data_IF_294751927783
#
_entry.id   IF_294751927783
#
_cell.length_a   1.000
_cell.length_b   1.000
_cell.length_c   1.000
_cell.angle_alpha   90.00
_cell.angle_beta   90.00
_cell.angle_gamma   90.00
#
_symmetry.space_group_name_H-M   'P 1'
#
loop_
_entity.id
_entity.type
_entity.pdbx_description
1 polymer ?
#
# COMPACT_ATOMS: atom_id res chain seq x y z
N UNK A 1 -2.06 -26.76 -46.61
CA UNK A 1 -3.06 -26.53 -45.98
C UNK A 1 -2.86 -26.58 -44.32
N UNK A 2 -2.67 -25.45 -43.49
CA UNK A 2 -2.65 -25.22 -42.31
C UNK A 2 -4.16 -24.54 -41.85
N UNK A 3 -4.89 -24.66 -41.13
CA UNK A 3 -6.21 -24.21 -40.66
C UNK A 3 -5.26 -23.46 -39.34
N UNK A 4 -5.52 -22.22 -39.47
CA UNK A 4 -5.60 -21.21 -37.65
C UNK A 4 -6.69 -21.52 -37.63
N UNK A 5 -7.30 -21.97 -36.53
CA UNK A 5 -8.04 -22.20 -35.11
C UNK A 5 -8.02 -20.88 -34.41
N UNK A 6 -8.71 -19.80 -34.82
CA UNK A 6 -8.90 -18.55 -33.31
C UNK A 6 -9.85 -18.77 -32.85
N UNK A 7 -9.10 -19.20 -31.32
CA UNK A 7 -10.00 -19.34 -30.33
C UNK A 7 -10.12 -17.75 -29.70
N UNK A 8 -11.66 -17.22 -30.04
CA UNK A 8 -12.63 -15.79 -29.41
C UNK A 8 -13.30 -16.53 -28.20
N UNK A 9 -11.94 -16.09 -26.93
CA UNK A 9 -12.40 -16.27 -25.70
C UNK A 9 -13.62 -14.94 -25.19
N UNK A 10 -14.75 -15.26 -25.14
CA UNK A 10 -16.01 -14.49 -24.79
C UNK A 10 -16.10 -14.47 -23.41
N UNK A 11 -15.80 -13.11 -22.75
CA UNK A 11 -16.19 -12.87 -21.07
C UNK A 11 -17.66 -12.54 -20.87
N UNK A 12 -18.65 -13.73 -20.20
CA UNK A 12 -19.83 -13.56 -20.14
C UNK A 12 -19.74 -12.74 -18.87
N UNK A 13 -20.17 -11.42 -19.32
CA UNK A 13 -20.77 -10.57 -17.88
C UNK A 13 -21.97 -11.47 -17.55
N UNK A 14 -21.89 -11.63 -15.96
CA UNK A 14 -23.27 -12.02 -15.46
C UNK A 14 -23.37 -10.39 -14.87
N UNK A 15 -24.59 -9.60 -15.36
CA UNK A 15 -25.11 -9.00 -15.17
C UNK A 15 -26.59 -9.64 -14.08
N UNK A 16 -26.80 -9.33 -12.72
CA UNK A 16 -28.10 -9.72 -11.90
C UNK A 16 -28.58 -8.48 -12.08
N UNK A 17 -29.71 -8.27 -12.69
CA UNK A 17 -30.43 -7.15 -12.25
C UNK A 17 -31.72 -7.35 -11.38
N UNK A 18 -31.35 -6.21 -10.30
CA UNK A 18 -32.81 -6.18 -9.24
C UNK A 18 -33.28 -4.91 -9.62
N UNK A 19 -34.46 -4.96 -10.67
CA UNK A 19 -35.14 -3.40 -9.99
C UNK A 19 -35.43 -3.00 -9.19
N UNK A 20 -34.93 -1.35 -8.88
CA UNK A 20 -35.84 -0.46 -8.06
C UNK A 20 -34.93 0.70 -7.67
N UNK A 21 -35.43 1.53 -8.63
CA UNK A 21 -35.12 3.41 -7.75
C UNK A 21 -33.98 3.75 -8.54
N UNK A 22 -33.87 4.85 -9.55
CA UNK A 22 -33.00 5.03 -10.19
C UNK A 22 -32.19 6.29 -9.36
N UNK A 23 -31.07 5.16 -8.28
CA UNK A 23 -29.75 5.76 -7.96
C UNK A 23 -28.75 6.46 -9.06
N UNK A 24 -28.36 7.39 -9.56
CA UNK A 24 -27.44 7.74 -10.12
C UNK A 24 -26.39 6.51 -9.98
N UNK A 25 -26.22 6.14 -11.49
CA UNK A 25 -25.56 5.12 -12.15
C UNK A 25 -23.96 5.11 -11.53
N UNK A 26 -23.61 4.82 -9.91
CA UNK A 26 -22.56 5.10 -9.72
C UNK A 26 -21.49 4.48 -10.98
N UNK A 27 -20.71 5.45 -11.56
CA UNK A 27 -19.94 4.82 -12.63
C UNK A 27 -18.73 4.22 -12.24
N UNK A 28 -18.28 3.04 -12.69
CA UNK A 28 -16.97 2.10 -12.19
C UNK A 28 -15.79 3.14 -12.03
N UNK A 29 -14.82 3.44 -11.10
CA UNK A 29 -13.81 3.89 -11.12
C UNK A 29 -12.88 3.56 -12.30
N UNK A 30 -13.14 2.16 -12.84
CA UNK A 30 -11.88 2.06 -14.19
C UNK A 30 -12.91 1.87 -15.36
N UNK A 31 -13.16 2.17 -16.55
CA UNK A 31 -13.55 2.04 -17.93
C UNK A 31 -13.02 0.24 -18.05
N UNK A 32 -14.05 -0.36 -18.57
CA UNK A 32 -14.31 -1.39 -19.21
C UNK A 32 -13.48 -1.77 -20.42
N UNK A 33 -13.01 -0.58 -20.89
CA UNK A 33 -11.79 -0.56 -22.24
C UNK A 33 -10.66 -0.55 -21.90
N UNK A 34 -10.45 0.34 -20.43
CA UNK A 34 -8.86 0.75 -19.91
C UNK A 34 -8.44 -0.46 -20.32
N UNK A 35 -7.02 -0.78 -20.21
CA UNK A 35 -5.82 -2.11 -20.04
C UNK A 35 -4.99 -1.45 -19.36
N UNK A 36 -4.45 -2.48 -18.39
CA UNK A 36 -2.93 -2.15 -17.86
C UNK A 36 -2.06 -2.08 -18.83
N UNK A 37 -0.80 -0.86 -18.62
CA UNK A 37 0.50 -0.64 -19.22
C UNK A 37 1.46 -1.04 -18.13
N UNK A 38 1.91 -2.38 -18.84
CA UNK A 38 3.69 -2.24 -18.68
C UNK A 38 4.78 -0.96 -18.57
N UNK A 39 4.98 -0.52 -17.52
CA UNK A 39 5.88 0.71 -17.28
C UNK A 39 7.52 0.00 -17.02
N UNK A 40 7.62 -0.75 -16.58
CA UNK A 40 8.96 -1.04 -16.40
C UNK A 40 9.79 -2.65 -15.24
N UNK A 41 10.66 -2.77 -15.41
CA UNK A 41 10.80 -3.95 -14.41
C UNK A 41 12.35 -3.48 -13.93
N UNK A 42 12.92 -4.19 -12.48
CA UNK A 42 13.64 -4.18 -12.15
C UNK A 42 13.64 -5.35 -10.87
N UNK A 43 14.10 -5.88 -9.91
CA UNK A 43 14.55 -7.22 -8.86
C UNK A 43 13.50 -7.52 -8.20
N UNK A 44 13.01 -6.51 -7.66
CA UNK A 44 11.42 -6.34 -7.01
C UNK A 44 11.25 -5.11 -6.13
N UNK A 45 9.81 -4.61 -6.66
CA UNK A 45 9.03 -3.13 -6.45
C UNK A 45 8.57 -3.21 -5.30
N UNK A 46 8.27 -2.19 -4.66
CA UNK A 46 7.37 -1.93 -3.45
C UNK A 46 7.39 -0.28 -3.51
N UNK A 47 6.37 0.49 -2.84
CA UNK A 47 6.03 1.44 -2.15
C UNK A 47 6.57 2.87 -3.79
N UNK A 48 5.07 2.31 -4.32
CA UNK A 48 5.21 3.49 -4.94
C UNK A 48 4.69 4.97 -4.56
N UNK A 49 5.04 6.27 -4.84
CA UNK A 49 4.96 7.63 -4.61
C UNK A 49 4.79 8.14 -5.74
N UNK A 50 4.07 9.52 -6.19
CA UNK A 50 4.30 10.50 -7.10
C UNK A 50 4.30 11.40 -6.27
N UNK A 51 4.96 12.16 -7.27
CA UNK A 51 5.58 13.49 -7.04
C UNK A 51 5.29 15.04 -8.14
N UNK A 52 4.75 16.37 -7.90
CA UNK A 52 4.34 16.76 -8.78
C UNK A 52 4.92 17.60 -9.64
N UNK A 53 6.50 16.80 -9.55
CA UNK A 53 7.53 17.30 -10.67
C UNK A 53 7.32 16.05 -12.36
N UNK A 54 5.73 15.25 -11.87
CA UNK A 54 5.48 14.55 -12.58
C UNK A 54 6.02 12.85 -12.78
N UNK A 55 7.22 12.70 -11.85
CA UNK A 55 7.69 12.08 -11.42
C UNK A 55 7.18 10.37 -10.62
N UNK A 56 7.32 9.54 -10.80
CA UNK A 56 6.80 8.42 -10.19
C UNK A 56 8.12 7.61 -9.26
N UNK A 57 8.17 7.51 -8.31
CA UNK A 57 8.79 6.99 -7.46
C UNK A 57 8.81 5.34 -6.84
N UNK A 58 9.82 4.24 -6.83
CA UNK A 58 9.45 3.31 -6.22
C UNK A 58 10.45 2.66 -5.78
N UNK A 59 10.33 1.87 -4.86
CA UNK A 59 11.84 0.63 -4.10
C UNK A 59 11.97 -0.10 -5.12
N UNK A 60 13.45 -0.71 -5.39
CA UNK A 60 14.11 -1.78 -5.74
C UNK A 60 14.98 -2.38 -4.44
N UNK A 61 14.04 -2.66 -3.63
CA UNK A 61 14.01 -3.67 -2.12
C UNK A 61 15.96 -4.14 -2.51
N UNK A 62 16.00 -5.34 -3.18
CA UNK A 62 16.77 -6.32 -3.10
C UNK A 62 18.14 -5.63 -3.41
N UNK A 63 18.15 -4.46 -4.30
CA UNK A 63 19.24 -4.08 -5.00
C UNK A 63 20.09 -2.16 -4.08
N UNK A 64 18.54 -2.50 -3.13
CA UNK A 64 18.94 -0.85 -2.48
C UNK A 64 19.01 0.32 -2.39
N UNK A 65 17.69 0.23 -3.88
CA UNK A 65 17.70 1.20 -4.58
C UNK A 65 16.46 2.24 -4.60
N UNK A 66 16.08 3.34 -4.51
CA UNK A 66 15.21 3.85 -5.41
C UNK A 66 15.41 4.35 -6.28
N UNK A 67 13.97 3.68 -7.07
CA UNK A 67 14.06 3.71 -8.69
C UNK A 67 13.03 5.28 -9.16
N UNK A 68 13.43 6.03 -10.05
CA UNK A 68 12.46 7.34 -10.83
C UNK A 68 11.94 6.89 -12.14
N UNK A 69 10.99 6.90 -12.29
CA UNK A 69 10.13 6.69 -13.49
C UNK A 69 9.77 8.14 -13.94
N UNK A 70 10.36 9.08 -15.34
CA UNK A 70 10.39 10.26 -15.37
C UNK A 70 8.67 10.78 -16.04
N UNK A 71 8.40 12.05 -16.40
CA UNK A 71 7.49 11.92 -17.29
C UNK A 71 7.59 11.15 -18.78
N UNK A 72 8.49 11.42 -19.27
CA UNK A 72 9.21 10.32 -20.69
C UNK A 72 8.57 9.13 -20.48
N UNK A 73 8.29 8.28 -19.13
CA UNK A 73 8.27 6.89 -18.99
C UNK A 73 9.60 6.00 -19.04
N UNK A 74 10.85 6.52 -18.86
CA UNK A 74 12.15 6.78 -18.66
C UNK A 74 12.42 6.21 -17.06
N UNK A 75 13.07 5.07 -16.88
CA UNK A 75 13.74 4.60 -15.23
C UNK A 75 15.12 4.52 -15.19
N UNK A 76 15.44 5.45 -13.83
CA UNK A 76 16.51 5.49 -13.38
C UNK A 76 16.22 5.00 -12.07
N UNK A 77 17.51 4.76 -11.86
CA UNK A 77 18.18 4.90 -10.38
C UNK A 77 17.73 6.69 -9.86
N UNK A 78 17.03 6.79 -9.24
CA UNK A 78 17.17 7.83 -8.51
C UNK A 78 17.93 7.94 -6.98
N UNK A 79 17.93 6.69 -6.16
CA UNK A 79 18.65 7.00 -5.16
C UNK A 79 19.75 5.48 -4.82
N UNK A 80 21.04 5.16 -4.57
CA UNK A 80 21.50 3.94 -3.98
C UNK A 80 21.58 4.40 -2.69
N UNK A 81 21.60 2.80 -1.54
CA UNK A 81 22.49 2.82 -0.53
C UNK A 81 20.86 3.21 0.18
N UNK A 82 19.62 3.04 -0.37
CA UNK A 82 17.97 3.47 0.40
C UNK A 82 18.12 2.88 1.96
N UNK A 83 18.96 1.72 2.00
CA UNK A 83 18.91 1.21 3.73
C UNK A 83 17.74 0.52 3.28
N UNK A 84 17.48 -0.56 2.35
CA UNK A 84 16.39 -1.43 2.02
C UNK A 84 15.04 -0.53 2.55
N UNK A 85 14.84 0.75 1.62
CA UNK A 85 13.52 1.24 1.70
C UNK A 85 12.75 0.27 1.07
N UNK A 86 11.52 0.17 1.71
CA UNK A 86 9.96 -0.70 1.08
C UNK A 86 8.82 0.89 1.19
N UNK A 87 8.06 0.90 1.34
CA UNK A 87 7.82 2.03 1.56
C UNK A 87 8.45 3.43 1.67
N UNK A 88 7.20 4.31 0.27
CA UNK A 88 7.31 5.91 0.15
C UNK A 88 6.26 6.65 0.55
N UNK A 89 6.60 7.74 0.61
CA UNK A 89 5.41 8.56 0.92
C UNK A 89 5.69 10.11 0.54
N UNK A 90 5.54 11.16 0.34
CA UNK A 90 5.55 12.24 0.02
C UNK A 90 5.04 13.29 1.82
N UNK A 91 5.90 14.21 2.46
CA UNK A 91 5.50 15.17 3.43
C UNK A 91 4.48 16.22 2.66
N UNK A 92 4.07 17.27 3.14
CA UNK A 92 3.68 18.19 3.10
C UNK A 92 3.85 19.50 2.20
N UNK A 93 5.62 19.61 2.57
CA UNK A 93 6.89 20.20 1.77
C UNK A 93 7.47 19.71 0.50
N UNK A 94 6.54 18.27 0.00
CA UNK A 94 7.22 17.60 -1.09
C UNK A 94 8.61 16.52 -0.49
N UNK A 95 9.17 16.19 0.71
CA UNK A 95 9.97 15.27 0.79
C UNK A 95 9.55 14.19 1.03
N UNK A 96 10.58 13.44 0.39
CA UNK A 96 10.43 12.07 0.78
C UNK A 96 10.85 11.29 1.85
N UNK A 97 9.63 10.84 2.65
CA UNK A 97 9.97 10.03 3.85
C UNK A 97 10.07 8.05 3.00
N UNK A 98 11.07 7.65 3.45
CA UNK A 98 11.51 6.62 3.18
C UNK A 98 11.12 5.05 4.41
N UNK A 99 10.81 4.35 4.57
CA UNK A 99 10.42 3.36 5.16
C UNK A 99 11.83 2.01 5.47
N UNK A 100 12.44 2.38 5.71
CA UNK A 100 14.28 1.64 5.59
C UNK A 100 14.18 0.62 6.22
N UNK A 101 13.10 -0.65 5.78
CA UNK A 101 12.47 -1.76 6.99
C UNK A 101 12.73 -3.15 5.78
N UNK A 102 13.27 -3.28 4.56
CA UNK A 102 12.39 -4.07 3.39
C UNK A 102 13.52 -5.11 3.53
N UNK A 103 14.44 -5.29 4.26
CA UNK A 103 15.48 -6.31 4.14
C UNK A 103 15.99 -6.55 5.31
N UNK A 104 17.60 -7.29 5.31
CA UNK A 104 18.20 -7.61 6.47
C UNK A 104 19.66 -7.43 5.45
N UNK A 105 20.83 -6.64 5.69
CA UNK A 105 20.57 -5.36 7.21
C UNK A 105 20.39 -4.33 7.21
N UNK A 106 18.51 -3.98 7.02
CA UNK A 106 18.03 -2.92 7.21
C UNK A 106 18.54 -2.25 8.43
N UNK A 107 18.36 -0.87 7.96
CA UNK A 107 18.62 0.03 9.06
C UNK A 107 17.65 0.15 10.02
N UNK A 108 16.49 -0.59 9.73
CA UNK A 108 15.15 -0.67 10.77
C UNK A 108 15.06 1.20 11.30
N UNK A 109 14.68 1.71 10.56
CA UNK A 109 14.19 3.52 10.80
C UNK A 109 12.96 3.73 9.64
N UNK A 110 12.71 4.65 10.13
CA UNK A 110 11.70 6.15 9.48
C UNK A 110 12.95 7.21 9.16
N UNK A 111 12.69 7.46 7.57
CA UNK A 111 14.36 8.59 7.09
C UNK A 111 13.54 9.63 6.52
N UNK A 112 13.43 11.00 6.19
CA UNK A 112 13.25 11.76 5.26
C UNK A 112 14.80 12.29 4.43
N UNK A 113 14.29 12.48 2.96
CA UNK A 113 15.23 12.63 2.55
C UNK A 113 14.69 14.38 2.14
N UNK A 114 15.85 15.52 2.74
CA UNK A 114 15.40 16.78 2.58
C UNK A 114 15.82 17.56 1.10
N UNK A 115 15.02 18.61 0.80
CA UNK A 115 15.58 19.08 -0.54
C UNK A 115 17.08 19.30 -0.84
N UNK A 116 17.72 19.73 0.12
CA UNK A 116 19.45 19.55 -0.43
C UNK A 116 19.97 18.03 -0.34
N UNK A 117 19.60 17.06 -0.25
CA UNK A 117 19.92 15.82 -0.77
C UNK A 117 20.15 15.01 0.95
N UNK A 118 20.13 15.61 2.16
CA UNK A 118 20.56 15.17 3.12
C UNK A 118 19.60 13.98 3.61
N UNK A 119 19.99 13.21 4.41
CA UNK A 119 18.66 12.72 5.24
C UNK A 119 18.60 12.63 6.72
N UNK A 120 17.64 13.02 7.44
CA UNK A 120 16.68 13.13 8.41
C UNK A 120 16.24 11.85 9.26
N UNK A 121 16.85 11.17 10.20
CA UNK A 121 16.23 9.92 10.95
C UNK A 121 15.31 10.62 11.81
N UNK A 122 13.76 10.34 11.41
CA UNK A 122 12.87 10.67 11.99
C UNK A 122 12.20 9.69 13.02
N UNK A 123 12.43 8.44 12.94
CA UNK A 123 12.35 7.42 14.02
C UNK A 123 13.46 6.47 13.87
N UNK A 124 14.22 6.00 14.96
CA UNK A 124 14.37 4.33 14.71
C UNK A 124 14.13 3.55 15.93
N UNK A 125 13.73 4.29 17.02
CA UNK A 125 13.54 3.70 18.21
C UNK A 125 11.83 4.05 18.39
N UNK A 126 11.38 3.43 19.36
CA UNK A 126 10.14 3.53 20.45
C UNK A 126 10.51 2.93 21.86
N UNK A 127 10.48 3.83 22.54
CA UNK A 127 10.55 4.00 24.22
C UNK A 127 12.22 3.12 24.48
N UNK A 128 13.49 3.64 23.29
CA UNK A 128 14.48 3.25 23.85
C UNK A 128 14.97 1.85 23.13
N UNK A 129 13.59 1.17 22.61
CA UNK A 129 13.99 0.09 21.84
C UNK A 129 14.10 -0.32 20.62
N UNK A 130 14.47 -0.41 19.24
CA UNK A 130 14.27 -0.46 18.29
C UNK A 130 13.16 -0.85 17.35
N UNK A 131 12.52 -0.30 16.81
CA UNK A 131 11.32 -0.41 15.85
C UNK A 131 11.72 -1.67 14.76
N UNK A 132 10.85 -2.84 14.41
CA UNK A 132 11.16 -3.66 13.91
C UNK A 132 11.72 -3.66 12.32
N UNK A 133 10.97 -3.10 11.37
CA UNK A 133 10.63 -3.12 10.25
C UNK A 133 10.06 -2.37 9.37
N UNK A 134 10.21 -0.69 9.59
CA UNK A 134 9.63 -0.51 8.94
C UNK A 134 8.58 -0.56 7.87
N UNK A 135 7.24 -0.69 7.13
CA UNK A 135 7.20 -1.23 5.81
C UNK A 135 6.59 0.05 5.19
N UNK A 136 5.06 0.64 5.57
CA UNK A 136 4.84 1.30 4.58
C UNK A 136 4.28 3.09 4.97
N UNK A 137 4.05 3.81 4.60
CA UNK A 137 3.89 5.01 5.74
C UNK A 137 2.66 6.00 4.94
N UNK A 138 1.87 7.06 5.24
CA UNK A 138 1.24 7.96 4.56
C UNK A 138 0.91 9.16 5.61
N UNK A 139 0.87 10.06 5.21
CA UNK A 139 0.56 12.03 5.71
C UNK A 139 -0.84 12.31 6.21
N UNK A 140 -1.24 12.86 7.13
CA UNK A 140 -2.23 13.85 7.37
C UNK A 140 -1.71 15.02 7.11
N UNK A 141 -3.16 15.43 6.99
CA UNK A 141 -3.00 17.18 6.60
C UNK A 141 -2.70 18.13 7.81
N UNK A 142 -1.97 17.61 8.77
CA UNK A 142 -1.47 18.18 9.89
C UNK A 142 0.05 18.33 9.62
N UNK A 143 0.57 17.51 8.51
CA UNK A 143 1.90 16.86 8.53
C UNK A 143 2.38 15.69 9.54
N UNK A 144 1.61 14.91 10.02
CA UNK A 144 2.22 13.62 11.09
C UNK A 144 2.46 12.58 10.13
N UNK A 145 3.25 11.61 10.63
CA UNK A 145 3.58 10.57 9.73
C UNK A 145 3.07 9.42 10.50
N UNK A 146 2.22 8.53 9.32
CA UNK A 146 2.10 7.66 9.87
C UNK A 146 2.90 6.33 9.41
N UNK A 147 3.03 5.47 10.34
CA UNK A 147 4.03 4.36 9.32
C UNK A 147 3.64 2.47 10.39
N UNK A 148 3.45 1.84 9.34
CA UNK A 148 3.49 0.35 9.98
C UNK A 148 4.92 -0.51 10.02
N UNK A 149 4.86 -1.31 10.99
CA UNK A 149 6.37 -2.18 11.67
C UNK A 149 6.13 -3.33 12.07
N UNK A 150 5.95 -3.63 11.15
CA UNK A 150 6.00 -5.36 10.70
C UNK A 150 6.79 -5.88 11.10
N UNK A 151 7.06 -7.70 10.86
CA UNK A 151 8.38 -7.87 10.87
C UNK A 151 8.08 -9.52 9.99
N UNK A 152 8.67 -9.33 8.83
CA UNK A 152 8.48 -9.97 7.65
C UNK A 152 9.74 -11.21 8.05
N UNK A 153 9.83 -12.38 7.13
CA UNK A 153 11.01 -13.53 7.60
C UNK A 153 11.54 -13.75 9.39
N UNK A 154 12.72 -13.13 9.50
CA UNK A 154 13.17 -13.73 10.37
C UNK A 154 12.96 -12.88 11.29
N UNK A 155 12.65 -13.60 12.64
CA UNK A 155 12.04 -13.06 14.25
C UNK A 155 13.28 -12.96 14.71
N UNK A 156 14.40 -12.54 14.46
CA UNK A 156 15.96 -11.95 15.35
C UNK A 156 15.98 -10.84 15.45
N UNK A 157 15.87 -10.22 16.80
CA UNK A 157 16.33 -8.97 17.22
C UNK A 157 15.09 -8.12 16.77
N UNK A 158 13.86 -8.51 17.47
CA UNK A 158 12.69 -8.23 17.46
C UNK A 158 13.31 -7.49 19.32
N UNK A 159 12.70 -6.45 19.48
CA UNK A 159 13.07 -5.65 20.94
C UNK A 159 11.77 -5.01 21.15
N UNK A 160 10.60 -4.92 20.28
CA UNK A 160 8.80 -4.54 20.92
C UNK A 160 8.43 -5.42 21.32
N UNK A 161 8.16 -5.61 22.67
CA UNK A 161 6.98 -6.50 23.12
C UNK A 161 5.83 -6.14 24.15
N UNK A 162 5.04 -6.14 24.42
CA UNK A 162 4.49 -5.97 25.54
C UNK A 162 4.92 -6.39 27.08
N UNK A 163 4.10 -5.84 28.09
CA UNK A 163 4.37 -6.45 29.51
C UNK A 163 4.72 -8.08 30.08
N UNK A 164 3.73 -8.88 28.74
CA UNK A 164 3.56 -10.21 28.92
C UNK A 164 4.42 -10.88 28.09
N UNK A 165 5.37 -9.99 27.16
CA UNK A 165 6.43 -10.88 26.54
C UNK A 165 5.77 -11.08 25.40
N UNK A 166 5.01 -10.87 24.35
CA UNK A 166 4.32 -11.05 23.33
C UNK A 166 5.10 -9.82 22.48
N UNK A 167 5.37 -10.40 21.31
CA UNK A 167 6.11 -9.78 19.62
C UNK A 167 4.45 -8.81 19.68
N UNK A 168 5.24 -7.42 19.29
CA UNK A 168 4.22 -5.98 18.95
C UNK A 168 4.57 -6.16 17.16
N UNK A 169 3.70 -6.14 16.34
CA UNK A 169 4.00 -5.42 15.04
C UNK A 169 3.19 -4.38 14.90
N UNK A 170 3.31 -3.30 15.54
CA UNK A 170 2.47 -1.99 16.25
C UNK A 170 2.38 -1.07 14.58
N UNK A 171 1.45 -0.53 14.51
CA UNK A 171 1.45 1.24 13.92
C UNK A 171 1.98 2.15 14.92
N UNK A 172 2.69 3.30 14.21
CA UNK A 172 3.07 4.37 14.61
C UNK A 172 2.73 5.58 13.94
N UNK A 173 3.02 6.97 14.88
CA UNK A 173 2.78 7.93 14.71
C UNK A 173 3.96 8.75 14.95
N UNK A 174 4.54 9.75 14.11
CA UNK A 174 5.69 10.70 14.34
C UNK A 174 4.87 12.30 14.27
N UNK A 175 4.96 12.94 15.11
CA UNK A 175 4.73 13.96 15.22
C UNK A 175 5.70 15.31 14.42
N UNK A 176 7.06 15.22 15.34
CA UNK A 176 8.58 15.61 14.92
C UNK A 176 9.32 14.57 15.21
N UNK A 177 10.75 15.11 14.58
CA UNK A 177 11.70 14.29 15.08
C UNK A 177 11.89 13.34 15.70
N UNK A 178 11.95 11.84 16.24
CA UNK A 178 11.95 11.48 17.21
C UNK A 178 11.06 11.23 18.20
N UNK A 179 9.82 12.15 18.09
CA UNK A 179 8.39 11.94 18.83
C UNK A 179 7.54 11.25 18.68
N UNK A 180 8.12 9.74 18.48
CA UNK A 180 7.02 8.74 18.25
C UNK A 180 6.04 8.10 19.53
N UNK A 181 5.01 7.74 18.65
CA UNK A 181 3.93 7.13 19.46
C UNK A 181 3.41 5.95 18.72
N UNK A 182 2.93 5.20 19.76
CA UNK A 182 2.62 3.77 19.07
C UNK A 182 0.71 4.15 19.08
N UNK A 183 0.31 4.17 18.24
CA UNK A 183 -0.85 4.42 17.91
C UNK A 183 -1.93 3.14 17.89
N UNK A 184 -1.03 1.56 17.17
CA UNK A 184 -2.30 0.08 17.59
C UNK A 184 -0.89 -0.37 18.03
N UNK A 185 -1.39 -1.59 18.33
CA UNK A 185 -0.27 -2.87 18.48
C UNK A 185 -1.23 -4.47 18.45
N UNK A 186 -1.61 -4.82 19.26
CA UNK A 186 -2.51 -6.27 18.79
C UNK A 186 -3.59 -6.34 18.30
N UNK A 187 -4.06 -4.94 17.98
CA UNK A 187 -5.24 -4.71 17.13
C UNK A 187 -5.09 -5.22 15.55
N UNK A 188 -4.12 -5.35 15.86
CA UNK A 188 -3.39 -5.80 14.05
C UNK A 188 -2.41 -6.77 14.36
N UNK A 189 -2.28 -7.65 13.36
CA UNK A 189 -1.24 -8.93 13.36
C UNK A 189 0.00 -8.76 13.11
N UNK A 190 -0.29 -8.44 11.75
CA UNK A 190 1.28 -7.74 11.03
C UNK A 190 0.85 -6.64 9.76
N UNK A 191 0.48 -5.59 10.65
CA UNK A 191 0.62 -4.35 9.69
C UNK A 191 0.75 -3.97 8.28
N UNK A 192 0.80 -3.85 7.40
CA UNK A 192 1.25 -3.49 5.84
C UNK A 192 0.81 -2.32 5.27
N UNK A 193 0.00 -2.57 3.95
CA UNK A 193 -0.18 -0.68 3.69
C UNK A 193 -1.39 -0.09 4.46
N UNK A 194 -1.12 1.26 4.74
CA UNK A 194 -1.80 2.32 5.49
C UNK A 194 -2.32 3.42 4.70
N UNK A 195 -3.49 3.67 4.76
CA UNK A 195 -3.95 5.50 4.50
C UNK A 195 -5.11 5.73 5.44
N UNK A 196 -4.97 7.02 5.46
CA UNK A 196 -6.04 7.95 5.91
C UNK A 196 -7.16 8.30 4.79
N UNK A 197 -8.54 8.51 5.37
CA UNK A 197 -9.30 8.71 4.24
C UNK A 197 -9.25 10.85 3.87
N UNK A 198 -10.00 11.03 2.84
CA UNK A 198 -9.76 12.10 2.66
C UNK A 198 -10.15 13.31 3.50
N UNK A 199 -10.81 12.73 4.18
CA UNK A 199 -11.89 13.97 5.28
C UNK A 199 -10.80 14.03 6.38
N UNK A 200 -9.99 13.46 6.51
CA UNK A 200 -9.17 12.95 7.82
C UNK A 200 -10.10 12.01 9.05
N UNK A 201 -11.02 11.22 8.72
CA UNK A 201 -11.66 10.64 9.87
C UNK A 201 -11.32 9.29 10.08
N UNK A 202 -10.68 8.64 8.92
CA UNK A 202 -10.38 7.39 9.19
C UNK A 202 -9.04 6.63 8.85
N UNK A 203 -8.63 6.08 9.68
CA UNK A 203 -7.68 5.23 9.29
C UNK A 203 -7.61 3.80 8.82
N UNK A 204 -6.85 3.28 7.40
CA UNK A 204 -7.04 2.28 6.90
C UNK A 204 -5.63 1.33 7.50
N UNK A 205 -5.92 0.25 7.82
CA UNK A 205 -4.64 -0.33 7.85
C UNK A 205 -4.64 -1.82 7.60
N UNK A 206 -4.22 -2.23 6.40
CA UNK A 206 -3.71 -3.47 5.82
C UNK A 206 -3.35 -5.07 6.92
N UNK A 207 -4.15 -5.89 7.26
CA UNK A 207 -3.51 -7.12 8.37
C UNK A 207 -2.93 -8.00 7.14
N UNK A 208 -1.89 -8.04 7.33
CA UNK A 208 -1.27 -9.36 6.21
C UNK A 208 -0.32 -10.22 6.70
N UNK A 209 -0.87 -10.95 8.02
CA UNK A 209 0.00 -12.12 8.39
C UNK A 209 -0.61 -12.85 7.56
N UNK A 210 0.67 -13.85 7.35
CA UNK A 210 0.58 -14.71 6.13
C UNK A 210 1.28 -16.26 6.50
N UNK A 211 1.53 -16.41 7.72
CA UNK A 211 2.84 -17.72 7.94
C UNK A 211 1.47 -18.83 8.17
N UNK A 212 0.38 -18.65 8.24
CA UNK A 212 -0.85 -19.74 8.51
C UNK A 212 -1.76 -19.62 7.69
N UNK A 213 -3.03 -20.30 7.06
CA UNK A 213 -4.29 -19.88 6.61
C UNK A 213 -5.10 -19.15 7.55
N UNK A 214 -5.12 -20.09 9.03
CA UNK A 214 -6.03 -18.93 9.73
C UNK A 214 -5.52 -17.59 10.49
N UNK A 215 -4.24 -17.12 9.86
CA UNK A 215 -3.76 -15.95 10.03
C UNK A 215 -5.08 -14.63 9.36
N UNK A 216 -4.69 -13.79 9.86
CA UNK A 216 -5.57 -12.53 9.53
C UNK A 216 -4.99 -11.88 8.22
N UNK A 217 -6.14 -12.11 7.03
CA UNK A 217 -5.79 -11.60 5.89
C UNK A 217 -6.56 -10.80 5.50
N UNK A 218 -6.77 -9.42 6.56
CA UNK A 218 -7.97 -8.17 6.27
C UNK A 218 -7.80 -7.07 6.05
N UNK A 219 -8.47 -5.89 5.39
CA UNK A 219 -8.66 -4.74 5.47
C UNK A 219 -8.96 -4.11 7.55
N UNK A 220 -8.66 -3.37 7.84
CA UNK A 220 -9.13 -3.05 9.18
C UNK A 220 -9.74 -1.35 8.82
N UNK A 221 -10.48 -0.73 9.40
CA UNK A 221 -10.36 0.96 9.33
C UNK A 221 -10.64 1.05 11.04
N UNK A 222 -9.73 2.49 11.41
CA UNK A 222 -10.38 2.58 12.81
C UNK A 222 -10.94 3.99 12.63
N UNK A 223 -11.53 5.15 13.61
CA UNK A 223 -11.74 6.61 13.57
C UNK A 223 -10.16 6.75 13.82
N UNK A 224 -10.00 8.09 13.52
CA UNK A 224 -8.95 9.02 13.34
C UNK A 224 -9.36 10.33 14.08
N UNK A 225 -8.82 10.48 15.23
CA UNK A 225 -9.37 12.16 15.85
C UNK A 225 -8.74 13.13 15.26
N UNK A 226 -8.99 14.51 15.67
CA UNK A 226 -8.18 15.39 15.34
C UNK A 226 -6.99 15.79 15.65
N UNK A 227 -6.70 15.72 16.86
CA UNK A 227 -5.41 15.09 17.42
C UNK A 227 -4.12 14.20 17.21
N UNK A 228 -4.95 13.11 15.93
CA UNK A 228 -4.05 12.06 15.32
C UNK A 228 -4.62 10.75 15.94
N UNK A 229 -4.84 10.56 16.92
CA UNK A 229 -4.60 9.63 17.80
C UNK A 229 -6.06 8.85 17.22
N UNK A 230 -5.90 7.85 17.62
CA UNK A 230 -6.75 6.44 16.84
C UNK A 230 -7.78 5.76 18.02
N UNK A 231 -9.24 5.52 17.91
CA UNK A 231 -9.95 5.62 18.61
C UNK A 231 -9.73 3.59 18.46
N UNK A 232 -9.28 2.93 19.31
CA UNK A 232 -8.99 1.57 18.99
C UNK A 232 -10.28 0.37 18.97
N UNK A 233 -11.66 1.20 19.95
CA UNK A 233 -12.65 0.23 19.93
C UNK A 233 -13.47 0.36 18.60
N UNK A 234 -12.81 1.45 17.91
CA UNK A 234 -13.72 1.22 16.40
C UNK A 234 -13.33 0.85 15.53
N UNK A 235 -13.06 0.06 15.44
CA UNK A 235 -11.92 -0.82 15.06
C UNK A 235 -13.30 -2.16 13.75
N UNK A 236 -13.06 -1.69 12.87
CA UNK A 236 -14.30 -2.61 12.43
C UNK A 236 -13.12 -3.23 10.65
N UNK A 237 -14.01 -4.35 10.26
CA UNK A 237 -13.63 -4.95 9.13
C UNK A 237 -14.15 -4.31 8.26
N UNK A 238 -13.30 -4.33 7.04
CA UNK A 238 -14.15 -3.81 6.04
C UNK A 238 -14.08 -4.79 4.64
N UNK A 239 -12.93 -5.52 4.85
CA UNK A 239 -12.68 -6.94 4.29
C UNK A 239 -11.76 -8.01 4.38
N UNK A 240 -12.41 -9.36 3.87
CA UNK A 240 -10.98 -10.65 4.33
C UNK A 240 -11.09 -11.77 3.73
N UNK A 241 -9.64 -11.67 3.38
CA UNK A 241 -9.48 -12.25 1.91
C UNK A 241 -9.62 -13.72 2.20
N UNK A 242 -9.85 -14.34 3.79
CA UNK A 242 -9.57 -15.62 4.22
C UNK A 242 -8.45 -16.26 4.28
N UNK A 243 -8.08 -17.65 3.70
CA UNK A 243 -6.84 -18.21 3.38
C UNK A 243 -6.06 -17.80 1.89
N UNK A 244 -7.02 -16.85 1.16
CA UNK A 244 -5.93 -16.44 0.45
C UNK A 244 -5.05 -15.48 0.57
N UNK A 245 -3.69 -15.25 -0.23
CA UNK A 245 -3.10 -14.01 0.12
C UNK A 245 -3.78 -12.49 0.16
N UNK A 246 -3.83 -12.37 1.45
CA UNK A 246 -4.18 -10.32 1.79
C UNK A 246 -3.37 -9.42 1.45
N UNK A 247 -4.44 -8.41 1.83
CA UNK A 247 -3.76 -6.91 1.08
C UNK A 247 -2.86 -6.43 1.54
N UNK A 248 -1.85 -6.14 0.89
CA UNK A 248 -0.35 -5.36 1.04
C UNK A 248 -0.39 -4.13 1.07
N UNK A 249 -0.15 -3.16 0.33
CA UNK A 249 -0.31 -1.95 -0.52
C UNK A 249 -1.67 -1.16 -0.32
N UNK A 250 -1.94 0.03 -0.15
CA UNK A 250 -3.06 0.57 -0.80
C UNK A 250 -3.00 1.96 -1.50
N UNK A 251 -3.72 2.31 -1.93
CA UNK A 251 -4.22 3.81 -2.19
C UNK A 251 -5.45 4.29 -2.09
N UNK A 252 -5.91 5.47 -1.95
CA UNK A 252 -7.50 6.05 -1.65
C UNK A 252 -7.73 7.16 -2.79
N UNK A 253 -8.82 7.23 -3.78
CA UNK A 253 -9.35 8.05 -4.43
C UNK A 253 -10.04 9.16 -3.86
N UNK A 254 -10.37 10.40 -4.49
CA UNK A 254 -11.20 11.29 -3.90
C UNK A 254 -12.40 11.41 -3.31
N UNK A 255 -13.29 10.31 -3.67
CA UNK A 255 -14.38 9.79 -2.90
C UNK A 255 -14.27 9.14 -2.22
N UNK A 256 -13.04 8.27 -1.80
CA UNK A 256 -12.79 7.62 -0.67
C UNK A 256 -12.53 6.22 -0.45
N UNK A 257 -12.89 6.01 -1.97
CA UNK A 257 -12.45 4.17 -2.30
C UNK A 257 -11.36 4.03 -1.62
N UNK A 258 -10.91 2.69 -1.24
CA UNK A 258 -9.44 1.97 -1.08
C UNK A 258 -9.36 1.30 -2.14
N UNK A 259 -8.19 1.30 -2.98
CA UNK A 259 -7.37 0.27 -4.01
C UNK A 259 -6.73 -0.09 -3.62
N UNK A 260 -7.16 -1.79 -3.17
CA UNK A 260 -5.94 -2.59 -2.13
C UNK A 260 -5.25 -3.55 -3.40
N UNK A 261 -3.96 -3.73 -3.01
CA UNK A 261 -3.33 -4.80 -3.79
C UNK A 261 -3.64 -6.05 -2.85
N UNK A 262 -3.73 -7.21 -3.06
CA UNK A 262 -3.86 -8.52 -3.03
C UNK A 262 -3.82 -9.92 -3.87
N UNK A 263 -3.92 -10.71 -3.08
CA UNK A 263 -4.25 -11.87 -3.78
C UNK A 263 -3.11 -12.75 -4.74
N UNK A 264 -3.48 -13.55 -4.97
CA UNK A 264 -2.31 -14.91 -6.01
C UNK A 264 -3.32 -14.96 -7.32
N UNK A 265 -2.31 -15.44 -8.65
CA UNK A 265 -2.72 -16.24 -10.17
C UNK A 265 -2.44 -17.68 -9.54
N UNK A 266 -1.33 -17.80 -8.94
CA UNK A 266 -0.46 -19.43 -8.27
C UNK A 266 -0.46 -19.29 -7.31
N UNK A 267 -0.82 -20.48 -6.61
CA UNK A 267 -0.83 -20.54 -4.46
C UNK A 267 0.84 -20.73 -4.27
N UNK A 268 0.96 -20.52 -3.09
CA UNK A 268 1.59 -20.68 -2.27
C UNK A 268 1.59 -21.85 -1.24
N UNK A 269 1.10 -23.06 -1.23
CA UNK A 269 0.64 -23.60 -0.09
C UNK A 269 1.50 -23.73 1.02
N UNK A 270 1.69 -24.29 1.78
CA UNK A 270 0.58 -24.32 3.02
C UNK A 270 0.07 -23.08 3.27
N UNK A 271 0.83 -22.27 2.99
CA UNK A 271 0.54 -20.17 3.67
C UNK A 271 -0.77 -19.71 2.77
N UNK A 272 -0.68 -19.80 2.08
CA UNK A 272 -1.70 -18.82 1.38
C UNK A 272 -1.97 -19.89 -0.02
N UNK A 273 -3.31 -19.62 -0.46
CA UNK A 273 -3.87 -20.11 -1.00
C UNK A 273 -4.00 -19.29 -2.31
N UNK A 274 -4.78 -19.66 -3.39
CA UNK A 274 -5.60 -18.37 -4.47
C UNK A 274 -6.66 -19.08 -5.21
N UNK A 275 -7.72 -19.30 -4.21
CA UNK A 275 -8.76 -20.29 -4.64
C UNK A 275 -9.84 -18.76 -5.17
N UNK A 276 -10.22 -18.21 -4.40
CA UNK A 276 -11.69 -17.18 -4.51
C UNK A 276 -10.44 -15.55 -4.81
N UNK A 277 -9.75 -15.56 -4.65
CA UNK A 277 -9.11 -14.11 -4.77
C UNK A 277 -7.87 -14.11 -5.43
N UNK A 278 -7.59 -13.78 -6.70
CA UNK A 278 -6.71 -13.42 -7.79
C UNK A 278 -5.78 -11.91 -7.50
N UNK A 279 -4.59 -12.52 -8.07
CA UNK A 279 -3.96 -11.38 -7.95
C UNK A 279 -4.17 -10.40 -8.74
N UNK A 280 -4.45 -8.68 -7.88
CA UNK A 280 -5.18 -7.77 -8.31
C UNK A 280 -5.24 -6.48 -7.47
N UNK A 281 -6.18 -5.77 -7.91
CA UNK A 281 -6.18 -4.48 -7.15
C UNK A 281 -7.82 -4.48 -6.98
N UNK A 282 -7.66 -4.44 -5.51
CA UNK A 282 -9.65 -4.47 -5.00
C UNK A 282 -10.06 -3.01 -4.71
N UNK A 283 -11.12 -2.91 -5.40
CA UNK A 283 -11.47 -1.35 -5.27
C UNK A 283 -12.63 -1.60 -4.19
N UNK A 284 -12.50 -1.00 -3.07
CA UNK A 284 -13.28 -1.31 -2.07
C UNK A 284 -14.28 0.06 -1.60
N UNK A 285 -15.27 0.93 -1.29
CA UNK A 285 -15.93 1.58 -0.24
C UNK A 285 -15.34 2.10 0.98
N UNK A 286 -15.52 2.98 1.64
CA UNK A 286 -14.92 3.05 2.95
C UNK A 286 -16.04 2.34 3.65
N UNK A 287 -17.28 1.53 3.55
CA UNK A 287 -17.93 1.00 4.18
C UNK A 287 -17.85 -0.47 3.92
N UNK A 288 -17.03 -1.25 3.04
CA UNK A 288 -16.33 -2.59 2.96
C UNK A 288 -16.86 -2.98 1.85
N UNK A 289 -17.44 -2.14 0.97
CA UNK A 289 -18.26 -2.83 -0.40
C UNK A 289 -17.13 -3.00 -1.37
N UNK A 290 -16.91 -4.51 -1.88
CA UNK A 290 -15.93 -4.64 -2.98
C UNK A 290 -17.10 -4.03 -3.86
N UNK A 291 -16.65 -3.28 -4.91
CA UNK A 291 -17.23 -2.33 -6.22
C UNK A 291 -16.37 -2.98 -7.58
N UNK A 292 -15.21 -3.21 -7.87
CA UNK A 292 -14.45 -3.45 -8.97
C UNK A 292 -13.01 -4.18 -8.73
N UNK A 293 -12.75 -5.31 -9.56
CA UNK A 293 -11.63 -5.80 -9.29
C UNK A 293 -10.63 -5.82 -10.31
N UNK A 294 -9.63 -5.70 -10.16
CA UNK A 294 -9.01 -5.42 -11.65
C UNK A 294 -7.90 -6.19 -11.46
N UNK A 295 -7.90 -7.37 -12.43
CA UNK A 295 -6.94 -7.85 -12.83
C UNK A 295 -5.30 -7.95 -12.73
N UNK A 296 -4.80 -8.22 -12.61
CA UNK A 296 -2.74 -8.13 -12.76
C UNK A 296 -2.37 -9.49 -12.82
N UNK A 297 -1.30 -9.30 -14.10
CA UNK A 297 -1.03 -10.69 -14.69
C UNK A 297 0.56 -11.35 -13.76
N UNK A 298 0.69 -10.59 -13.24
CA UNK A 298 1.74 -11.12 -11.95
C UNK A 298 1.41 -11.03 -10.86
N UNK A 299 1.99 -11.75 -10.13
CA UNK A 299 1.91 -12.29 -8.52
C UNK A 299 2.81 -11.06 -8.10
N UNK A 300 2.77 -11.50 -6.56
CA UNK A 300 3.33 -10.66 -5.35
C UNK A 300 3.00 -9.26 -6.07
N UNK A 301 1.87 -8.81 -5.70
CA UNK A 301 1.01 -7.30 -5.99
C UNK A 301 1.32 -7.10 -4.98
N UNK A 302 2.20 -5.78 -4.45
CA UNK A 302 2.89 -5.51 -3.62
C UNK A 302 2.05 -3.83 -3.17
N UNK A 303 2.12 -2.88 -4.33
CA UNK A 303 1.55 -1.43 -3.27
C UNK A 303 0.74 -0.27 -4.95
N UNK A 304 0.17 0.42 -4.50
CA UNK A 304 -0.13 1.27 -5.50
C UNK A 304 -0.14 2.45 -5.21
N UNK A 305 -0.45 3.80 -6.41
CA UNK A 305 -0.27 4.90 -5.77
C UNK A 305 -0.80 5.87 -6.89
N UNK A 306 -2.00 6.68 -6.82
CA UNK A 306 -1.95 7.61 -7.92
C UNK A 306 -0.97 8.82 -8.45
N UNK A 307 -0.95 9.06 -9.64
CA UNK A 307 0.07 10.11 -9.99
C UNK A 307 -0.54 10.78 -11.63
N UNK A 308 0.18 11.62 -12.16
CA UNK A 308 0.15 12.21 -13.13
C UNK A 308 -0.65 13.38 -12.70
N UNK A 309 -0.53 14.66 -13.63
CA UNK A 309 -1.21 15.59 -12.81
C UNK A 309 -2.43 15.49 -12.97
N UNK A 310 -3.04 15.14 -13.64
CA UNK A 310 -4.83 14.86 -13.11
C UNK A 310 -5.18 13.79 -12.11
N UNK A 311 -4.07 13.33 -11.40
CA UNK A 311 -4.13 12.02 -10.39
C UNK A 311 -4.84 10.89 -10.78
N UNK A 312 -5.02 10.87 -12.34
CA UNK A 312 -6.11 9.63 -12.73
C UNK A 312 -5.00 8.37 -13.31
N UNK A 313 -3.78 8.32 -13.13
CA UNK A 313 -3.15 7.42 -13.07
C UNK A 313 -2.53 6.62 -12.19
N UNK A 314 -3.24 4.66 -12.15
CA UNK A 314 -2.66 4.32 -10.63
C UNK A 314 -1.53 3.49 -11.22
N UNK A 315 -0.58 4.09 -10.70
CA UNK A 315 0.36 2.76 -10.86
C UNK A 315 0.63 1.85 -9.96
N UNK A 316 0.89 0.44 -10.25
CA UNK A 316 1.10 -1.06 -9.49
C UNK A 316 2.17 -0.95 -9.46
N UNK A 317 2.98 -1.67 -8.48
CA UNK A 317 4.03 -2.63 -8.05
C UNK A 317 3.43 -3.86 -7.82
N UNK A 318 4.23 -4.99 -8.76
CA UNK A 318 3.54 -6.08 -8.32
C UNK A 318 5.19 -6.69 -9.08
N UNK A 319 5.64 -7.79 -8.11
CA UNK A 319 6.94 -8.93 -8.00
C UNK A 319 8.18 -7.76 -8.38
N UNK A 320 8.56 -7.52 -9.65
CA UNK A 320 9.70 -7.10 -10.53
C UNK A 320 9.02 -6.16 -11.57
N UNK A 321 8.37 -5.94 -11.40
CA UNK A 321 7.46 -4.89 -12.67
C UNK A 321 6.47 -3.60 -12.20
N UNK A 322 6.62 -2.64 -12.74
CA UNK A 322 5.69 -2.02 -12.56
C UNK A 322 4.52 -1.44 -14.01
N UNK A 323 3.35 -1.33 -13.19
CA UNK A 323 2.01 -1.41 -14.08
C UNK A 323 1.71 0.11 -13.89
N UNK A 324 0.99 0.24 -14.95
CA UNK A 324 -0.17 1.70 -14.50
C UNK A 324 -1.60 0.80 -15.48
N UNK A 325 -2.68 2.20 -14.91
CA UNK A 325 -3.82 1.78 -15.51
C UNK A 325 -4.25 3.28 -15.18
N UNK A 326 -5.19 3.77 -16.39
CA UNK A 326 -6.22 5.14 -16.14
C UNK A 326 -7.19 4.89 -15.10
N UNK A 327 -7.86 5.66 -14.44
CA UNK A 327 -8.68 5.85 -13.59
C UNK A 327 -10.03 6.96 -14.24
N UNK A 328 -11.05 6.74 -14.17
CA UNK A 328 -11.93 7.79 -14.29
C UNK A 328 -12.14 8.94 -13.14
N UNK A 329 -11.84 8.27 -11.70
CA UNK A 329 -11.90 9.03 -10.43
C UNK A 329 -10.00 9.14 -10.50
N UNK A 330 -9.75 10.54 -9.87
CA UNK A 330 -8.83 11.54 -9.38
C UNK A 330 -8.47 10.35 -8.21
N UNK A 331 -7.06 10.11 -7.84
CA UNK A 331 -6.27 9.52 -6.64
C UNK A 331 -6.49 10.71 -5.83
N UNK A 332 -6.31 10.96 -4.33
CA UNK A 332 -5.90 11.52 -3.00
C UNK A 332 -4.74 11.63 -2.65
N UNK A 333 -4.07 12.78 -2.30
CA UNK A 333 -2.71 13.19 -2.28
C UNK A 333 -2.80 13.94 -1.35
N UNK A 334 -2.25 13.75 0.07
CA UNK A 334 -2.51 14.75 1.16
C UNK A 334 -1.82 16.09 0.78
N UNK A 335 -0.55 16.27 0.14
CA UNK A 335 0.12 17.45 -0.03
C UNK A 335 0.29 18.64 -1.42
N UNK A 336 -0.82 17.92 -1.98
CA UNK A 336 -1.52 18.88 -3.13
C UNK A 336 -2.66 19.79 -2.68
N UNK A 337 -2.96 19.67 -1.59
CA UNK A 337 -3.86 21.18 -0.67
C UNK A 337 -3.32 22.22 -0.26
N UNK A 338 -2.58 22.47 -1.19
CA UNK A 338 -2.10 23.95 -0.82
C UNK A 338 -2.91 25.38 -1.94
#
# INVERSE_FOLDING_TARGET
>A
MEIFMRYSCGIVLLVAAFGGGIAAQDSLPISGDTRLKFEGKVAFVEGPSWHPTGNVYFSDIPNERIMRRDRNGEIHVFRTSSGFTNGTCFDLQGRMICCEGGGAPSKRRVTRLELDGTITVLADNFEGKRINSPNDCTVDAKGRIYFTDPRYRSRAGLEQFDEQGREIEGVYRIDDVGKVSRILSHEIQRPNGIAISPDQKFLYVADNKNDKPTDNRKLWRFDLKPDGSVDKASQKLLFDWGSDRGPDGMAIDSEGRLYVTAGFNNPEPPAQTANKYKAGIYVITPEGKLVQFIPVPTDMITNCAFGDEDLKTLYITAGHKLWSIRTEVAGHVEWLKQ
#
